data_IF_257595224583
#
_entry.id   IF_257595224583
#
_cell.length_a   1.000
_cell.length_b   1.000
_cell.length_c   1.000
_cell.angle_alpha   90.00
_cell.angle_beta   90.00
_cell.angle_gamma   90.00
#
_symmetry.space_group_name_H-M   'P 1'
#
loop_
_entity.id
_entity.type
_entity.pdbx_description
1 polymer ?
#
# COMPACT_ATOMS: atom_id res chain seq x y z
N UNK A 1 33.36 17.10 -16.81
CA UNK A 1 31.97 16.83 -15.69
C UNK A 1 31.99 15.50 -15.00
N UNK A 2 31.44 16.14 -13.27
CA UNK A 2 31.43 15.16 -12.59
C UNK A 2 30.00 14.53 -12.85
N UNK A 3 29.71 13.23 -13.17
CA UNK A 3 28.33 12.82 -13.13
C UNK A 3 28.12 12.37 -11.76
N UNK A 4 26.41 13.13 -11.45
CA UNK A 4 25.77 12.78 -10.03
C UNK A 4 25.38 11.25 -10.08
N UNK A 5 25.64 10.91 -9.40
CA UNK A 5 25.08 9.26 -8.41
C UNK A 5 23.59 9.19 -8.02
N UNK A 6 23.03 8.70 -9.28
CA UNK A 6 21.43 8.72 -8.37
C UNK A 6 21.17 7.70 -7.77
N UNK A 7 20.59 7.77 -6.44
CA UNK A 7 20.16 7.01 -5.67
C UNK A 7 18.73 6.56 -5.68
N UNK A 8 18.08 5.50 -5.66
CA UNK A 8 16.52 4.98 -5.52
C UNK A 8 16.40 4.95 -4.38
N UNK A 9 15.05 5.89 -3.69
CA UNK A 9 15.22 5.87 -2.13
C UNK A 9 13.72 4.89 -2.32
N UNK A 10 13.44 3.97 -1.47
CA UNK A 10 12.15 3.22 -1.03
C UNK A 10 11.77 3.75 0.06
N UNK A 11 10.63 4.60 0.67
CA UNK A 11 10.09 4.84 1.85
C UNK A 11 9.24 3.58 2.54
N UNK A 12 9.46 3.12 3.63
CA UNK A 12 8.48 2.21 4.02
C UNK A 12 7.51 3.00 5.31
N UNK A 13 7.00 3.11 5.18
CA UNK A 13 5.73 3.85 6.35
C UNK A 13 5.80 2.52 7.11
N UNK A 14 6.51 3.31 8.99
CA UNK A 14 5.56 2.44 9.87
C UNK A 14 4.60 2.42 10.38
N UNK A 15 3.72 1.64 10.02
CA UNK A 15 2.09 1.54 10.81
C UNK A 15 1.96 1.96 12.15
N UNK A 16 1.38 2.31 12.65
CA UNK A 16 0.64 2.31 13.76
C UNK A 16 0.01 0.86 14.59
N UNK A 17 0.13 0.74 16.14
CA UNK A 17 -0.30 -0.42 15.93
C UNK A 17 -1.59 -0.79 15.95
N UNK A 18 -2.64 -0.01 15.88
CA UNK A 18 -3.99 0.03 15.84
C UNK A 18 -4.34 -0.38 14.17
N UNK A 19 -3.32 0.10 13.22
CA UNK A 19 -3.26 -0.26 12.03
C UNK A 19 -2.72 -1.23 11.22
N UNK A 20 -1.60 -2.41 12.13
CA UNK A 20 -0.68 -3.41 12.05
C UNK A 20 -1.33 -4.47 11.17
N UNK A 21 -2.83 -4.91 11.61
CA UNK A 21 -3.86 -5.86 10.53
C UNK A 21 -3.71 -5.50 9.27
N UNK A 22 -3.46 -3.78 8.65
CA UNK A 22 -3.72 -4.16 7.27
C UNK A 22 -2.91 -4.54 6.56
N UNK A 23 -1.57 -4.58 7.18
CA UNK A 23 -0.49 -5.19 7.06
C UNK A 23 -0.80 -6.81 6.73
N UNK A 24 -1.51 -7.21 7.29
CA UNK A 24 -1.64 -8.76 7.37
C UNK A 24 -2.67 -8.88 6.28
N UNK A 25 -3.82 -8.25 5.46
CA UNK A 25 -4.69 -8.27 4.92
C UNK A 25 -4.00 -7.62 3.46
N UNK A 26 -2.95 -7.01 3.60
CA UNK A 26 -2.02 -6.80 1.98
C UNK A 26 -1.59 -7.56 1.96
N UNK A 27 -1.04 -8.67 2.77
CA UNK A 27 -0.13 -9.66 2.00
C UNK A 27 -0.26 -10.97 1.96
N UNK A 28 -2.36 -10.87 2.30
CA UNK A 28 -2.99 -12.11 1.95
C UNK A 28 -3.38 -12.05 0.69
N UNK A 29 -3.62 -12.73 -0.49
CA UNK A 29 -4.50 -12.40 -1.59
C UNK A 29 -5.58 -12.62 -1.20
N UNK A 30 -6.21 -12.59 -0.49
CA UNK A 30 -7.47 -12.80 -0.43
C UNK A 30 -8.33 -11.23 -0.05
N UNK A 31 -7.24 -10.34 -0.51
CA UNK A 31 -7.96 -8.96 -0.92
C UNK A 31 -8.54 -8.69 -2.60
N UNK A 32 -8.12 -10.06 -3.06
CA UNK A 32 -8.32 -9.63 -5.02
C UNK A 32 -9.87 -10.39 -5.12
N UNK A 33 -10.30 -11.22 -4.12
CA UNK A 33 -11.59 -11.67 -4.07
C UNK A 33 -12.71 -11.34 -3.04
N UNK A 34 -12.14 -10.69 -1.75
CA UNK A 34 -12.96 -10.60 -0.91
C UNK A 34 -13.52 -9.11 -0.91
N UNK A 35 -14.73 -8.28 -0.88
CA UNK A 35 -15.14 -6.83 -1.44
C UNK A 35 -15.17 -6.05 -0.64
N UNK A 36 -15.08 -7.04 0.89
CA UNK A 36 -15.26 -5.99 1.89
C UNK A 36 -13.67 -5.42 2.48
N UNK A 37 -12.61 -6.36 2.13
CA UNK A 37 -11.16 -5.95 2.19
C UNK A 37 -11.14 -4.81 1.22
N UNK A 38 -11.26 -4.52 -0.04
CA UNK A 38 -11.56 -3.69 -0.71
C UNK A 38 -12.37 -2.27 -0.52
N UNK A 39 -12.75 -2.89 0.07
CA UNK A 39 -14.02 -1.51 0.13
C UNK A 39 -13.08 -0.90 1.97
N UNK A 40 -12.69 -1.26 2.35
CA UNK A 40 -11.71 -1.10 3.53
C UNK A 40 -10.34 -0.29 3.25
N UNK A 41 -10.01 -0.65 2.14
CA UNK A 41 -8.60 0.33 1.85
C UNK A 41 -9.19 1.33 0.77
N UNK A 42 -9.91 1.62 0.43
CA UNK A 42 -10.78 2.26 -0.74
C UNK A 42 -11.52 3.37 0.16
N UNK A 43 -11.68 3.45 1.35
CA UNK A 43 -11.95 3.58 2.28
C UNK A 43 -11.19 4.48 3.02
N UNK A 44 -10.00 4.12 3.10
CA UNK A 44 -8.90 4.90 3.67
C UNK A 44 -8.20 6.09 2.94
N UNK A 45 -8.37 5.34 2.01
CA UNK A 45 -7.68 6.76 0.63
C UNK A 45 -8.03 6.13 -0.71
N UNK A 46 -9.27 6.59 -0.88
CA UNK A 46 -9.93 6.05 -2.74
C UNK A 46 -8.84 6.79 -3.84
N UNK A 47 -8.36 7.38 -3.39
CA UNK A 47 -7.33 8.45 -4.64
C UNK A 47 -6.05 7.39 -4.51
N UNK A 48 -5.78 7.15 -3.37
CA UNK A 48 -4.50 6.11 -3.23
C UNK A 48 -4.57 5.27 -3.75
N UNK A 49 -5.70 4.33 -3.67
CA UNK A 49 -6.38 2.81 -4.02
C UNK A 49 -6.08 2.50 -5.48
N UNK A 50 -6.77 4.04 -5.91
CA UNK A 50 -7.12 4.22 -7.62
C UNK A 50 -5.81 3.75 -8.28
N UNK A 51 -4.79 5.52 -7.33
CA UNK A 51 -3.55 5.48 -8.30
C UNK A 51 -2.98 4.17 -8.07
N UNK A 52 -2.83 3.53 -7.30
CA UNK A 52 -1.79 1.69 -7.14
C UNK A 52 -2.83 0.43 -7.52
N UNK A 53 -3.92 0.96 -8.15
CA UNK A 53 -4.74 -0.48 -9.10
C UNK A 53 -4.94 -0.87 -8.19
N UNK A 54 -5.20 -0.56 -7.22
CA UNK A 54 -6.40 -1.50 -5.92
C UNK A 54 -5.19 -2.65 -5.49
N UNK A 55 -3.84 -2.52 -5.83
CA UNK A 55 -2.96 -2.91 -5.03
C UNK A 55 -3.08 -2.44 -4.01
N UNK A 56 -2.92 -2.94 -2.39
CA UNK A 56 -2.65 -2.34 -0.89
C UNK A 56 -1.04 -2.51 -0.78
N UNK A 57 -0.33 -2.71 -1.58
CA UNK A 57 0.98 -3.51 -0.86
C UNK A 57 2.11 -2.12 -1.79
N UNK A 58 1.95 -1.62 -2.79
CA UNK A 58 2.24 -0.45 -3.67
C UNK A 58 2.03 0.93 -2.87
#
# INVERSE_FOLDING_TARGET
MHTATEFRLEARPRLPEALERLDTLANDLFYSWDHGVRSLFARIDLRLWQKVEHNPKL
#
